data_IF_189056876900
#
_entry.id   IF_189056876900
#
_cell.length_a   1.000
_cell.length_b   1.000
_cell.length_c   1.000
_cell.angle_alpha   90.00
_cell.angle_beta   90.00
_cell.angle_gamma   90.00
#
_symmetry.space_group_name_H-M   'P 1'
#
loop_
_entity.id
_entity.type
_entity.pdbx_description
1 polymer ?
#
# COMPACT_ATOMS: atom_id res chain seq x y z
N UNK A 1 -33.53 -22.07 -7.36
CA UNK A 1 -32.22 -21.33 -7.23
C UNK A 1 -31.20 -21.75 -6.34
N UNK A 2 -29.92 -23.05 -6.81
CA UNK A 2 -29.13 -23.18 -6.27
C UNK A 2 -28.08 -22.00 -5.88
N UNK A 3 -28.33 -22.51 -4.24
CA UNK A 3 -27.65 -21.79 -3.84
C UNK A 3 -25.97 -21.88 -3.78
N UNK A 4 -25.34 -21.91 -4.73
CA UNK A 4 -23.76 -22.02 -4.99
C UNK A 4 -23.11 -21.53 -3.79
N UNK A 5 -21.78 -21.58 -3.33
CA UNK A 5 -21.00 -21.25 -2.55
C UNK A 5 -20.16 -20.11 -2.87
N UNK A 6 -20.81 -18.69 -2.89
CA UNK A 6 -19.79 -17.52 -3.26
C UNK A 6 -19.10 -17.63 -2.94
N UNK A 7 -17.95 -17.47 -3.18
CA UNK A 7 -16.33 -17.55 -3.11
C UNK A 7 -15.95 -16.24 -3.24
N UNK A 8 -14.99 -15.65 -2.75
CA UNK A 8 -14.41 -14.43 -3.77
C UNK A 8 -13.74 -14.53 -4.72
N UNK A 9 -13.22 -15.83 -5.03
CA UNK A 9 -12.82 -15.74 -6.60
C UNK A 9 -14.05 -16.13 -7.41
N UNK A 10 -15.46 -16.50 -7.55
CA UNK A 10 -16.82 -16.39 -8.38
C UNK A 10 -17.28 -15.27 -8.24
N UNK A 11 -16.55 -13.97 -7.73
CA UNK A 11 -16.97 -12.11 -7.47
C UNK A 11 -16.41 -11.97 -9.33
N UNK A 12 -17.26 -11.79 -9.91
CA UNK A 12 -16.67 -11.47 -11.37
C UNK A 12 -15.67 -9.62 -11.27
N UNK A 13 -15.97 -8.70 -10.33
CA UNK A 13 -15.58 -7.41 -9.53
C UNK A 13 -14.12 -7.68 -8.90
N UNK A 14 -13.74 -7.26 -9.22
CA UNK A 14 -12.15 -7.38 -8.62
C UNK A 14 -12.06 -5.63 -7.40
N UNK A 15 -12.46 -5.69 -6.63
CA UNK A 15 -12.20 -4.32 -5.97
C UNK A 15 -10.67 -4.29 -5.24
N UNK A 16 -10.12 -3.11 -5.28
CA UNK A 16 -8.63 -2.83 -4.40
C UNK A 16 -8.94 -1.55 -3.46
N UNK A 17 -8.66 -1.84 -2.01
CA UNK A 17 -8.55 -0.81 -1.11
C UNK A 17 -7.45 -0.30 -0.91
N UNK A 18 -6.85 0.82 -1.66
CA UNK A 18 -6.00 1.73 -1.27
C UNK A 18 -5.82 2.64 -0.40
N UNK A 19 -5.80 2.58 1.01
CA UNK A 19 -5.84 3.43 2.20
C UNK A 19 -4.14 3.89 2.17
N UNK A 20 -4.24 5.47 1.98
CA UNK A 20 -3.18 6.14 1.78
C UNK A 20 -2.30 7.16 2.97
N UNK A 21 -3.52 6.73 4.38
CA UNK A 21 -3.74 7.47 5.78
C UNK A 21 -2.99 6.50 6.67
N UNK A 22 -3.16 5.19 6.32
CA UNK A 22 -2.27 4.27 7.29
C UNK A 22 -1.15 4.04 6.90
N UNK A 23 -0.39 5.27 7.12
CA UNK A 23 1.31 4.65 7.06
C UNK A 23 1.25 4.37 8.79
N UNK A 24 1.03 2.82 8.94
CA UNK A 24 1.09 2.15 10.15
C UNK A 24 2.90 2.28 10.27
N UNK A 25 3.49 2.74 11.22
CA UNK A 25 5.04 2.95 11.61
C UNK A 25 6.00 1.94 12.17
N UNK A 26 4.65 0.35 11.92
CA UNK A 26 5.61 -0.30 12.38
C UNK A 26 5.74 -1.26 10.97
N UNK A 27 6.73 -1.78 10.74
CA UNK A 27 7.11 -2.98 9.98
C UNK A 27 5.85 -3.36 8.49
N UNK A 28 4.50 -2.89 9.04
CA UNK A 28 3.74 -3.12 7.82
C UNK A 28 3.78 -2.48 6.57
N UNK A 29 4.05 -1.01 6.73
CA UNK A 29 3.96 -0.84 5.63
C UNK A 29 5.49 -0.66 4.12
N UNK A 30 5.98 -1.47 4.71
CA UNK A 30 7.19 -2.08 3.90
C UNK A 30 7.04 -3.22 3.69
N UNK A 31 5.98 -4.21 4.29
CA UNK A 31 5.50 -5.53 3.82
C UNK A 31 4.20 -5.15 2.87
N UNK A 32 3.31 -4.32 3.01
CA UNK A 32 2.78 -3.67 2.13
C UNK A 32 3.34 -3.55 0.37
N UNK A 33 4.26 -2.60 0.29
CA UNK A 33 5.16 -2.20 -1.34
C UNK A 33 6.02 -3.46 -1.70
N UNK A 34 6.54 -4.03 -0.58
CA UNK A 34 6.97 -6.06 -0.89
C UNK A 34 6.07 -6.97 -1.25
N UNK A 35 5.07 -6.63 -0.97
CA UNK A 35 3.78 -7.29 -1.29
C UNK A 35 3.53 -7.02 -2.85
N UNK A 36 3.36 -5.65 -3.51
CA UNK A 36 3.32 -5.50 -4.34
C UNK A 36 4.20 -5.49 -5.62
N UNK A 37 5.72 -5.22 -5.07
CA UNK A 37 7.01 -5.55 -5.77
C UNK A 37 6.81 -7.18 -6.14
N UNK A 38 6.29 -7.94 -5.29
CA UNK A 38 6.42 -9.66 -5.60
C UNK A 38 5.44 -9.61 -6.28
N UNK A 39 4.16 -8.87 -6.22
CA UNK A 39 3.46 -9.38 -7.23
C UNK A 39 3.43 -9.02 -8.73
N UNK A 40 4.51 -7.96 -8.94
CA UNK A 40 4.75 -7.48 -10.10
C UNK A 40 6.04 -8.33 -10.58
N UNK A 41 6.44 -8.99 -9.74
CA UNK A 41 7.88 -10.22 -10.41
C UNK A 41 7.49 -11.30 -10.67
N UNK A 42 7.50 -11.70 -11.56
CA UNK A 42 7.17 -13.31 -12.23
C UNK A 42 8.01 -14.15 -11.25
N UNK A 43 6.76 -15.23 -11.61
CA UNK A 43 7.54 -16.66 -10.62
C UNK A 43 8.39 -16.93 -10.56
N UNK A 44 9.64 -16.94 -11.65
CA UNK A 44 10.83 -17.42 -12.14
C UNK A 44 11.57 -16.45 -11.44
N UNK A 45 11.26 -14.52 -11.41
CA UNK A 45 12.58 -14.32 -10.91
C UNK A 45 12.20 -14.44 -9.11
N UNK A 46 11.10 -14.55 -8.53
CA UNK A 46 10.89 -14.96 -7.17
C UNK A 46 11.56 -16.22 -6.90
N UNK A 47 11.72 -16.68 -7.23
CA UNK A 47 12.00 -18.28 -7.12
C UNK A 47 13.41 -18.13 -7.00
N UNK A 48 14.07 -17.24 -7.94
CA UNK A 48 15.05 -16.99 -8.05
C UNK A 48 15.55 -16.11 -6.88
N UNK A 49 15.32 -14.99 -6.59
CA UNK A 49 15.10 -14.10 -5.13
C UNK A 49 15.20 -14.90 -4.30
N UNK A 50 14.21 -16.32 -4.13
CA UNK A 50 14.15 -16.80 -2.58
C UNK A 50 15.52 -17.70 -2.58
N UNK A 51 15.75 -18.26 -3.65
CA UNK A 51 16.96 -19.23 -3.54
C UNK A 51 18.24 -18.21 -3.47
N UNK A 52 18.67 -16.95 -3.72
CA UNK A 52 19.89 -16.61 -3.51
C UNK A 52 19.80 -15.60 -2.26
N UNK A 53 18.37 -15.92 -1.48
CA UNK A 53 18.22 -15.35 -0.08
C UNK A 53 18.54 -16.58 1.09
N UNK A 54 18.58 -17.52 0.11
CA UNK A 54 18.77 -18.63 0.80
C UNK A 54 20.08 -19.07 1.38
N UNK A 55 20.75 -19.02 -0.16
CA UNK A 55 22.55 -18.71 -0.01
C UNK A 55 22.96 -18.00 0.49
N UNK A 56 22.54 -16.95 0.99
CA UNK A 56 23.13 -15.73 1.86
C UNK A 56 22.81 -16.19 3.40
N UNK A 57 21.95 -16.96 4.00
CA UNK A 57 21.89 -17.60 4.89
C UNK A 57 22.26 -18.70 5.45
N UNK A 58 22.29 -19.35 4.14
CA UNK A 58 23.82 -20.60 4.03
C UNK A 58 25.13 -20.03 4.21
N UNK A 59 25.86 -19.29 3.12
CA UNK A 59 26.86 -18.64 3.77
C UNK A 59 26.93 -17.43 5.25
N UNK A 60 25.96 -17.53 5.89
CA UNK A 60 26.68 -17.37 7.31
C UNK A 60 26.83 -17.90 8.25
N UNK A 61 26.71 -19.22 7.49
CA UNK A 61 26.57 -20.35 8.53
C UNK A 61 28.62 -20.40 8.50
N UNK A 62 29.02 -19.97 7.32
CA UNK A 62 30.19 -20.39 6.93
C UNK A 62 31.42 -19.64 7.31
N UNK A 63 30.77 -18.05 8.06
CA UNK A 63 31.62 -17.14 7.97
C UNK A 63 32.19 -17.90 9.88
N UNK A 64 33.44 -17.45 9.50
CA UNK A 64 34.53 -17.57 10.66
C UNK A 64 33.92 -17.46 12.01
N UNK A 65 34.20 -16.45 12.42
CA UNK A 65 33.27 -15.46 13.71
C UNK A 65 32.02 -16.24 13.80
N UNK A 66 31.18 -16.66 12.91
CA UNK A 66 29.57 -17.80 13.53
C UNK A 66 30.55 -18.93 13.91
N UNK A 67 31.39 -19.63 13.05
CA UNK A 67 31.84 -20.62 13.40
C UNK A 67 32.70 -20.77 15.18
N UNK A 68 33.10 -19.79 14.97
CA UNK A 68 33.96 -19.57 16.40
C UNK A 68 33.26 -19.68 17.54
N UNK A 69 31.84 -18.62 17.28
CA UNK A 69 30.98 -18.58 18.45
C UNK A 69 30.35 -19.88 18.55
N UNK A 70 29.95 -20.63 17.35
CA UNK A 70 28.69 -22.05 17.62
C UNK A 70 30.15 -22.83 18.33
N UNK A 71 31.37 -22.81 18.00
CA UNK A 71 32.57 -23.54 18.90
C UNK A 71 32.72 -23.50 20.42
N UNK A 72 32.13 -21.91 20.41
CA UNK A 72 32.45 -22.03 22.09
C UNK A 72 30.94 -22.12 22.84
N UNK A 73 29.62 -21.95 21.97
CA UNK A 73 28.53 -22.33 22.57
C UNK A 73 28.81 -23.95 22.92
N UNK A 74 29.06 -24.90 21.43
CA UNK A 74 29.44 -25.98 21.68
C UNK A 74 29.70 -26.38 23.03
N UNK A 75 30.83 -25.75 23.40
CA UNK A 75 31.97 -26.50 25.07
C UNK A 75 31.17 -25.97 25.85
N UNK A 76 29.73 -25.38 26.32
CA UNK A 76 28.84 -25.03 27.09
C UNK A 76 27.66 -26.03 27.38
N UNK A 77 28.33 -27.24 26.41
CA UNK A 77 27.16 -28.73 26.64
C UNK A 77 27.40 -29.47 27.51
N UNK A 78 26.40 -29.54 28.59
CA UNK A 78 26.61 -30.22 29.82
C UNK A 78 26.36 -28.87 30.75
N UNK A 79 26.82 -28.22 30.55
CA UNK A 79 26.47 -27.04 31.80
C UNK A 79 24.88 -26.26 31.62
N UNK A 80 24.88 -25.75 30.18
CA UNK A 80 23.43 -24.88 29.96
C UNK A 80 22.45 -26.27 29.37
N UNK A 81 22.77 -27.09 28.43
CA UNK A 81 22.00 -28.16 28.58
C UNK A 81 22.63 -29.19 27.75
N UNK A 82 22.01 -30.63 27.90
CA UNK A 82 22.38 -31.65 27.92
C UNK A 82 22.86 -31.74 26.42
N UNK A 83 22.40 -30.47 25.49
CA UNK A 83 22.24 -30.64 24.05
C UNK A 83 23.00 -29.61 23.43
N UNK A 84 23.82 -30.11 22.25
CA UNK A 84 24.88 -28.87 21.73
C UNK A 84 24.15 -28.01 20.91
N UNK A 85 24.36 -26.46 22.26
CA UNK A 85 23.43 -25.01 21.41
C UNK A 85 24.85 -24.15 20.42
N UNK A 86 23.62 -23.68 19.31
CA UNK A 86 24.36 -23.26 18.37
C UNK A 86 23.37 -22.14 17.31
N UNK A 87 23.60 -20.60 17.10
CA UNK A 87 23.38 -19.92 16.85
C UNK A 87 23.35 -20.00 15.08
N UNK A 88 22.14 -19.98 14.67
CA UNK A 88 21.92 -19.87 12.88
C UNK A 88 20.65 -18.78 12.48
N UNK A 89 21.22 -18.37 11.18
CA UNK A 89 19.72 -17.88 10.98
C UNK A 89 18.33 -18.02 10.67
N UNK A 90 17.31 -17.17 11.03
CA UNK A 90 16.07 -17.98 11.28
C UNK A 90 15.99 -18.53 9.51
N UNK A 91 15.51 -19.86 9.85
CA UNK A 91 15.15 -20.06 7.97
C UNK A 91 13.58 -20.53 7.99
N UNK A 92 13.05 -20.34 8.96
CA UNK A 92 11.69 -20.85 8.65
C UNK A 92 10.51 -19.85 7.53
N UNK A 93 9.57 -20.63 7.79
CA UNK A 93 8.62 -19.60 6.25
C UNK A 93 8.46 -18.22 6.99
N UNK A 94 8.57 -17.75 8.40
CA UNK A 94 8.50 -16.17 8.36
C UNK A 94 10.08 -15.34 8.58
N UNK A 95 10.65 -16.37 8.44
CA UNK A 95 12.28 -15.39 7.61
C UNK A 95 12.74 -15.46 6.01
N UNK A 96 10.97 -15.11 5.30
CA UNK A 96 11.44 -15.52 3.81
C UNK A 96 12.13 -13.84 3.67
N UNK A 97 12.73 -14.09 2.30
CA UNK A 97 12.91 -12.74 1.71
C UNK A 97 11.76 -11.35 1.63
N UNK A 98 11.06 -11.62 1.58
CA UNK A 98 10.08 -10.58 1.72
C UNK A 98 9.63 -9.71 2.88
N UNK A 99 10.53 -10.83 4.46
CA UNK A 99 10.16 -10.22 5.05
C UNK A 99 11.88 -9.52 5.57
N UNK A 100 12.34 -9.96 5.03
CA UNK A 100 14.02 -9.29 5.27
C UNK A 100 14.79 -8.43 4.36
N UNK A 101 13.81 -7.98 3.12
CA UNK A 101 14.00 -7.18 2.07
C UNK A 101 13.29 -5.49 2.60
N UNK A 102 14.07 -4.47 1.95
CA UNK A 102 13.72 -3.19 2.66
C UNK A 102 13.60 -2.56 1.41
N UNK A 103 12.24 -1.71 0.50
CA UNK A 103 12.32 -1.17 -0.55
C UNK A 103 13.23 0.40 -0.21
N UNK A 104 13.57 0.52 -1.46
CA UNK A 104 14.80 1.97 -1.14
C UNK A 104 13.57 2.91 -2.40
N UNK A 105 14.00 4.49 -2.09
CA UNK A 105 13.74 5.23 -3.26
C UNK A 105 14.76 6.22 -3.15
N UNK A 106 14.90 6.70 -4.36
CA UNK A 106 16.86 7.30 -4.43
C UNK A 106 17.51 6.64 -3.85
N UNK A 107 17.85 5.30 -3.37
CA UNK A 107 18.54 5.02 -2.23
C UNK A 107 18.43 4.89 -0.80
N UNK A 108 17.17 6.04 -0.59
CA UNK A 108 16.82 6.04 0.75
C UNK A 108 16.10 5.11 1.18
N UNK A 109 16.09 4.86 2.52
CA UNK A 109 14.85 3.15 2.77
C UNK A 109 13.93 4.01 3.46
N UNK A 110 12.71 3.35 2.55
CA UNK A 110 11.39 3.42 2.49
C UNK A 110 11.07 4.28 3.79
N UNK A 111 10.84 3.84 4.98
CA UNK A 111 10.95 4.53 6.70
C UNK A 111 11.61 6.24 6.99
N UNK A 112 12.37 6.30 6.12
CA UNK A 112 13.15 7.52 5.97
C UNK A 112 12.67 8.23 5.16
N UNK A 113 12.03 8.11 4.13
CA UNK A 113 11.10 8.90 2.82
C UNK A 113 10.20 9.54 3.23
N UNK A 114 9.91 10.87 2.95
CA UNK A 114 8.94 11.61 3.75
C UNK A 114 7.67 10.89 3.41
N UNK A 115 7.00 10.91 4.28
CA UNK A 115 5.28 10.41 4.41
C UNK A 115 4.19 10.57 2.96
N UNK A 116 4.26 11.38 2.31
CA UNK A 116 3.69 12.02 1.68
C UNK A 116 3.81 11.46 0.27
N UNK A 117 5.50 11.14 0.05
CA UNK A 117 5.85 10.91 -0.99
C UNK A 117 5.95 9.08 -0.97
N UNK A 118 6.09 8.24 0.09
CA UNK A 118 5.76 7.12 0.35
C UNK A 118 3.97 6.77 0.37
N UNK A 119 2.93 7.95 0.36
CA UNK A 119 1.88 7.44 0.31
C UNK A 119 1.59 7.40 -1.26
N UNK A 120 2.50 8.57 -2.10
CA UNK A 120 2.24 8.80 -3.75
C UNK A 120 2.69 6.95 -4.00
N UNK A 121 4.03 6.97 -3.30
CA UNK A 121 4.93 5.90 -4.44
C UNK A 121 3.28 4.22 -4.12
N UNK A 122 3.19 4.43 -2.82
CA UNK A 122 2.12 2.84 -2.63
C UNK A 122 0.64 3.29 -3.23
N UNK A 123 0.30 4.59 -3.63
CA UNK A 123 -0.92 4.13 -4.41
C UNK A 123 -0.94 3.98 -5.87
N UNK A 124 0.34 4.73 -6.81
CA UNK A 124 0.80 4.30 -7.68
C UNK A 124 1.24 2.79 -8.00
N UNK A 125 1.82 2.15 -6.84
CA UNK A 125 2.40 1.20 -7.58
C UNK A 125 0.77 -0.10 -7.00
N UNK A 126 -0.01 0.02 -5.93
CA UNK A 126 -1.13 -0.44 -6.47
C UNK A 126 -2.10 -0.74 -7.00
N UNK A 127 -2.54 0.88 -7.96
CA UNK A 127 -2.78 1.23 -9.37
C UNK A 127 -2.13 0.44 -10.68
N UNK A 128 -0.94 0.31 -10.49
CA UNK A 128 0.08 -0.05 -11.45
C UNK A 128 0.33 -1.97 -11.56
N UNK A 129 0.13 -2.24 -10.32
CA UNK A 129 0.24 -3.50 -10.34
C UNK A 129 -1.51 -4.38 -10.72
N UNK A 130 -2.36 -3.55 -10.15
CA UNK A 130 -3.77 -4.23 -9.92
C UNK A 130 -4.39 -3.82 -11.42
N UNK A 131 -3.32 -4.55 -12.76
CA UNK A 131 -4.52 -4.43 -14.00
C UNK A 131 -5.81 -4.78 -14.11
N UNK A 132 -5.80 -5.99 -13.77
CA UNK A 132 -6.99 -6.74 -13.52
C UNK A 132 -8.11 -6.06 -12.63
N UNK A 133 -8.11 -5.10 -11.86
CA UNK A 133 -8.97 -4.48 -11.00
C UNK A 133 -9.98 -3.93 -11.26
N UNK A 134 -11.23 -3.90 -10.87
CA UNK A 134 -12.17 -3.53 -11.76
C UNK A 134 -12.44 -2.29 -11.35
N UNK A 135 -12.50 -1.76 -10.04
CA UNK A 135 -12.67 -1.33 -9.01
C UNK A 135 -11.74 -0.36 -8.02
N UNK A 136 -10.97 0.98 -8.28
CA UNK A 136 -10.29 1.42 -7.33
C UNK A 136 -11.04 1.83 -5.92
N UNK A 137 -10.66 1.19 -4.53
CA UNK A 137 -11.16 2.43 -3.38
C UNK A 137 -9.90 3.22 -2.85
N UNK A 138 -10.00 4.61 -3.19
CA UNK A 138 -9.05 5.11 -2.48
C UNK A 138 -9.32 5.90 -1.09
N UNK A 139 -8.66 5.78 0.21
CA UNK A 139 -9.07 6.46 1.31
C UNK A 139 -8.34 7.98 1.41
N UNK A 140 -8.55 8.90 1.43
CA UNK A 140 -7.87 10.43 2.02
C UNK A 140 -6.11 10.34 0.90
N UNK A 141 -5.91 10.55 -0.36
CA UNK A 141 -5.24 10.73 -1.01
C UNK A 141 -4.57 11.73 -0.78
N UNK A 142 -4.72 12.87 -0.34
CA UNK A 142 -4.35 13.89 0.27
C UNK A 142 -3.47 14.05 1.42
N UNK A 143 -3.72 13.00 2.23
CA UNK A 143 -2.92 13.09 3.23
C UNK A 143 -1.49 12.93 3.14
N UNK A 144 -1.08 13.77 3.95
CA UNK A 144 0.68 14.35 3.98
C UNK A 144 0.91 14.99 2.72
N UNK A 145 0.06 15.16 1.59
CA UNK A 145 1.23 15.68 0.38
C UNK A 145 0.81 17.41 -0.05
N UNK A 146 1.70 17.56 -0.43
CA UNK A 146 1.68 19.24 -0.86
C UNK A 146 0.55 19.14 -1.94
N UNK A 147 0.10 20.22 -2.16
CA UNK A 147 -0.60 20.64 -2.87
C UNK A 147 -0.30 20.28 -4.23
N UNK A 148 0.81 20.48 -4.69
CA UNK A 148 1.78 20.43 -6.05
C UNK A 148 1.87 18.83 -6.53
N UNK A 149 2.08 18.04 -5.71
CA UNK A 149 2.23 16.68 -4.72
C UNK A 149 0.84 15.69 -5.24
N UNK A 150 -0.15 16.40 -5.30
CA UNK A 150 -1.33 15.85 -4.67
C UNK A 150 -2.05 15.95 -6.46
N UNK A 151 -1.61 17.42 -7.12
CA UNK A 151 -2.30 17.60 -7.99
C UNK A 151 -1.70 16.62 -9.42
N UNK A 152 -0.34 16.55 -8.84
CA UNK A 152 0.28 15.32 -10.10
C UNK A 152 -0.28 13.53 -9.43
N UNK A 153 -0.58 13.42 -8.31
CA UNK A 153 -1.12 12.23 -7.97
C UNK A 153 -2.43 11.57 -8.30
N UNK A 154 -3.21 13.02 -8.63
CA UNK A 154 -4.73 13.01 -8.75
C UNK A 154 -4.73 12.74 -10.65
N UNK A 155 -3.47 13.41 -11.48
CA UNK A 155 -3.62 13.23 -12.27
C UNK A 155 -3.44 12.01 -13.11
N UNK A 156 -2.49 11.40 -12.60
CA UNK A 156 -1.75 10.05 -12.59
C UNK A 156 -2.99 8.78 -12.17
N UNK A 157 -4.09 8.80 -11.00
CA UNK A 157 -4.95 8.23 -10.72
C UNK A 157 -5.85 8.11 -12.00
N UNK A 158 -6.52 9.63 -12.43
CA UNK A 158 -7.16 9.33 -13.30
C UNK A 158 -6.91 8.83 -14.51
N UNK A 159 -5.70 9.14 -14.77
CA UNK A 159 -5.27 8.49 -16.37
C UNK A 159 -5.44 6.54 -16.26
N UNK A 160 -5.11 6.22 -14.75
CA UNK A 160 -4.46 5.11 -15.06
C UNK A 160 -5.76 4.25 -14.63
N UNK A 161 -6.71 4.77 -14.18
CA UNK A 161 -8.08 4.47 -14.07
C UNK A 161 -9.22 4.58 -14.94
N UNK A 162 -8.82 4.98 -15.97
CA UNK A 162 -9.52 4.75 -17.60
C UNK A 162 -10.13 3.34 -17.84
N UNK A 163 -11.79 3.36 -17.79
CA UNK A 163 -12.02 2.32 -18.20
C UNK A 163 -12.75 1.10 -16.80
N UNK A 164 -12.61 1.85 -15.54
CA UNK A 164 -12.32 1.38 -14.39
C UNK A 164 -13.60 2.15 -13.40
N UNK A 165 -14.01 1.60 -12.22
CA UNK A 165 -14.85 2.35 -11.30
C UNK A 165 -13.37 2.98 -10.16
N UNK A 166 -13.38 4.67 -9.89
CA UNK A 166 -12.93 4.59 -8.66
C UNK A 166 -13.52 5.53 -7.98
N UNK A 167 -13.67 5.30 -6.60
CA UNK A 167 -14.04 5.86 -5.39
C UNK A 167 -13.32 6.31 -4.84
N UNK A 168 -13.07 7.36 -4.34
CA UNK A 168 -12.23 7.85 -3.16
C UNK A 168 -13.26 8.59 -2.56
N UNK A 169 -13.09 8.63 -0.86
CA UNK A 169 -13.27 9.53 0.11
C UNK A 169 -11.94 10.31 0.28
N UNK A 170 -12.47 11.36 0.55
CA UNK A 170 -12.16 12.96 0.93
C UNK A 170 -12.42 13.99 1.43
N UNK A 171 -11.12 14.72 2.49
CA UNK A 171 -11.82 15.94 3.40
C UNK A 171 -11.36 17.20 2.27
N UNK A 172 -10.56 16.76 1.03
CA UNK A 172 -10.31 18.10 0.38
C UNK A 172 -11.02 18.34 -0.55
N UNK A 173 -11.42 19.77 -0.10
CA UNK A 173 -12.35 20.37 -1.17
C UNK A 173 -11.40 20.73 -2.89
N UNK A 174 -10.16 20.87 -2.55
CA UNK A 174 -9.06 20.25 -4.05
C UNK A 174 -9.58 19.47 -4.72
N UNK A 175 -9.76 17.92 -4.20
CA UNK A 175 -9.61 16.61 -4.65
C UNK A 175 -10.74 16.58 -5.40
N UNK A 176 -11.84 16.88 -4.35
CA UNK A 176 -13.51 16.84 -5.19
C UNK A 176 -13.33 17.77 -6.64
N UNK A 177 -12.92 18.66 -6.36
CA UNK A 177 -12.95 20.17 -7.43
C UNK A 177 -12.02 19.36 -8.38
N UNK A 178 -10.92 18.79 -8.40
CA UNK A 178 -10.64 18.35 -9.75
C UNK A 178 -11.19 16.90 -10.13
N UNK A 179 -11.80 16.08 -9.36
CA UNK A 179 -12.51 14.48 -9.95
C UNK A 179 -13.76 14.85 -10.59
N UNK A 180 -14.37 16.21 -10.22
CA UNK A 180 -15.39 16.79 -10.77
C UNK A 180 -16.78 16.94 -9.57
N UNK A 181 -17.19 17.63 -9.39
CA UNK A 181 -18.12 18.02 -8.07
C UNK A 181 -19.62 17.54 -8.73
N UNK A 182 -19.76 17.23 -9.84
CA UNK A 182 -20.65 16.80 -10.51
C UNK A 182 -20.50 14.89 -9.58
N UNK A 183 -19.71 14.50 -9.30
CA UNK A 183 -19.73 12.80 -9.31
C UNK A 183 -19.49 12.82 -7.54
N UNK A 184 -19.47 14.32 -6.77
CA UNK A 184 -19.46 13.87 -5.32
C UNK A 184 -21.09 13.60 -4.87
N UNK A 185 -20.36 12.66 -3.60
CA UNK A 185 -21.37 11.98 -2.78
C UNK A 185 -20.77 13.01 -1.11
N UNK A 186 -21.63 13.71 -0.72
CA UNK A 186 -21.33 14.16 0.49
C UNK A 186 -22.40 13.14 1.58
N UNK A 187 -21.56 12.63 2.55
CA UNK A 187 -22.21 11.79 3.76
C UNK A 187 -22.51 13.27 5.05
N UNK A 188 -23.45 12.97 5.43
CA UNK A 188 -24.19 13.84 6.21
C UNK A 188 -24.80 12.60 7.41
N UNK A 189 -23.67 12.31 8.53
CA UNK A 189 -24.14 11.12 9.18
C UNK A 189 -24.77 9.94 8.36
N UNK A 190 -26.38 9.63 8.46
CA UNK A 190 -26.51 8.15 7.90
C UNK A 190 -27.23 8.86 6.21
N UNK A 191 -27.14 10.04 5.49
CA UNK A 191 -28.09 10.53 4.97
C UNK A 191 -26.58 10.65 4.13
N UNK A 192 -26.27 10.40 2.31
CA UNK A 192 -25.60 10.68 1.41
C UNK A 192 -26.47 11.72 0.58
N UNK A 193 -26.22 13.09 0.03
CA UNK A 193 -26.69 13.98 -0.87
C UNK A 193 -25.69 13.92 -1.97
N UNK A 194 -26.30 14.32 -2.92
CA UNK A 194 -25.67 14.35 -4.49
C UNK A 194 -25.65 15.66 -4.81
N UNK A 195 -25.11 16.46 -5.80
CA UNK A 195 -25.27 17.74 -6.24
C UNK A 195 -26.49 17.68 -6.90
N UNK A 196 -27.53 16.70 -7.04
CA UNK A 196 -28.39 17.11 -7.84
C UNK A 196 -29.65 17.15 -6.72
N UNK A 197 -29.39 16.50 -5.49
CA UNK A 197 -30.45 17.02 -4.68
C UNK A 197 -30.86 18.47 -4.13
N UNK A 198 -29.72 19.07 -4.10
CA UNK A 198 -29.39 20.58 -3.96
C UNK A 198 -30.15 21.22 -5.13
N UNK A 199 -30.68 22.76 -4.94
CA UNK A 199 -31.43 23.81 -5.65
C UNK A 199 -30.66 24.05 -6.93
N UNK A 200 -31.46 24.51 -7.91
CA UNK A 200 -30.57 24.41 -9.06
C UNK A 200 -30.05 26.01 -9.08
N UNK A 201 -30.30 27.17 -7.85
CA UNK A 201 -29.65 28.09 -8.04
C UNK A 201 -28.44 27.78 -7.24
N UNK A 202 -28.48 26.77 -6.21
CA UNK A 202 -27.27 26.37 -5.69
C UNK A 202 -26.08 25.50 -6.17
N UNK A 203 -26.52 24.79 -7.28
CA UNK A 203 -26.04 23.72 -8.32
C UNK A 203 -24.74 24.67 -9.21
N UNK A 204 -26.03 26.17 -9.44
CA UNK A 204 -25.15 27.26 -10.25
C UNK A 204 -24.20 28.10 -9.87
N UNK A 205 -24.05 28.46 -8.27
CA UNK A 205 -23.34 28.98 -7.72
C UNK A 205 -22.02 28.20 -7.23
N UNK A 206 -22.27 26.78 -6.86
CA UNK A 206 -21.07 25.83 -7.07
C UNK A 206 -20.38 25.73 -8.10
N UNK A 207 -21.06 25.45 -9.72
CA UNK A 207 -20.13 25.00 -10.99
C UNK A 207 -19.78 26.06 -11.49
N UNK A 208 -20.58 27.58 -10.86
CA UNK A 208 -19.93 29.23 -11.45
C UNK A 208 -18.68 29.50 -10.66
N UNK A 209 -18.47 29.06 -9.61
CA UNK A 209 -17.65 30.06 -9.07
C UNK A 209 -16.28 29.48 -9.03
N UNK A 210 -15.50 30.09 -9.23
CA UNK A 210 -13.63 30.23 -9.92
C UNK A 210 -12.85 30.00 -8.42
N UNK A 211 -13.48 29.61 -7.55
CA UNK A 211 -13.11 29.86 -5.93
C UNK A 211 -13.26 28.30 -5.18
N UNK A 212 -12.55 27.97 -4.89
CA UNK A 212 -12.21 26.69 -4.02
C UNK A 212 -12.40 26.78 -2.62
N UNK A 213 -12.43 27.12 -2.26
CA UNK A 213 -12.52 28.03 -1.04
C UNK A 213 -13.82 27.76 -0.42
N UNK A 214 -14.97 27.96 -0.50
CA UNK A 214 -16.32 27.82 -0.67
C UNK A 214 -16.79 26.52 -0.03
N UNK A 215 -16.69 25.63 -1.06
CA UNK A 215 -17.21 24.00 -0.15
C UNK A 215 -16.37 23.78 0.88
N UNK A 216 -15.08 24.65 1.90
CA UNK A 216 -14.58 24.80 3.27
C UNK A 216 -15.41 25.34 4.19
N UNK A 217 -16.54 26.37 3.49
CA UNK A 217 -17.55 27.09 4.84
C UNK A 217 -18.62 26.30 5.26
N UNK A 218 -18.94 25.27 4.11
CA UNK A 218 -20.02 24.74 4.15
C UNK A 218 -20.38 23.68 5.08
N UNK A 219 -19.03 23.34 5.12
CA UNK A 219 -18.86 21.25 5.63
C UNK A 219 -17.85 21.49 7.38
#
# INVERSE_FOLDING_TARGET
FDYGNITARSIPLKPILIDASSIRHNFGANKYVVDIIKDILSSTHQAQLALSYRKMKDSFLEDDIVKAINSALGLKQGSISNKKLSVSLDTTAKASWEAGVMPHLDDIPMPLVGKGEQSSVKIKLAIESSAEAHIYLIEEPENHLSFHNLNKLLKAISEQAVGKQLIITTHSSFVMNKLGVENVLLFNGKTAITLNDLSAETKDYFLKLPGHDTLRLIL
#
